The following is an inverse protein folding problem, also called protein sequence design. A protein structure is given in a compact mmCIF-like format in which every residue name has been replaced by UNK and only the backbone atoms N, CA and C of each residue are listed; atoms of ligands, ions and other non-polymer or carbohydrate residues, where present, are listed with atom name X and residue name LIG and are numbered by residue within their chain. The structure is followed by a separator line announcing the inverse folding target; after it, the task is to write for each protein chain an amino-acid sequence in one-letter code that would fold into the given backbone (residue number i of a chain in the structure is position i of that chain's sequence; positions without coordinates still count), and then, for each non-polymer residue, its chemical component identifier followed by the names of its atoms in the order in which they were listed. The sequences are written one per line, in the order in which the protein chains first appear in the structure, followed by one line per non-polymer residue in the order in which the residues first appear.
data_IF_301576537947
#
_entry.id   IF_301576537947
#
_cell.length_a   1.000
_cell.length_b   1.000
_cell.length_c   1.000
_cell.angle_alpha   90.00
_cell.angle_beta   90.00
_cell.angle_gamma   90.00
#
_symmetry.space_group_name_H-M   'P 1'
#
loop_
_entity.id
_entity.type
_entity.pdbx_description
1 polymer ?
#
# COMPACT_ATOMS: atom_id res chain seq x y z
N UNK A 1 13.20 10.22 34.23
CA UNK A 1 11.99 9.86 33.96
C UNK A 1 12.34 8.83 32.97
N UNK A 2 11.89 7.18 33.33
CA UNK A 2 12.50 6.44 31.85
C UNK A 2 11.48 6.16 30.83
N UNK A 3 11.60 7.00 29.66
CA UNK A 3 10.96 6.69 28.63
C UNK A 3 10.83 4.89 28.35
N UNK A 4 9.92 4.95 28.51
CA UNK A 4 9.49 3.08 27.88
C UNK A 4 9.66 2.98 26.55
N UNK A 5 10.04 2.27 26.02
CA UNK A 5 10.27 1.94 24.74
C UNK A 5 8.91 1.37 24.61
N UNK A 6 8.28 1.98 23.50
CA UNK A 6 7.06 1.20 23.16
C UNK A 6 7.42 0.11 21.97
N UNK A 7 7.64 -1.24 22.14
CA UNK A 7 8.44 -2.59 21.37
C UNK A 7 7.35 -2.81 20.52
N UNK A 8 6.00 -2.16 20.39
CA UNK A 8 5.04 -2.11 19.09
C UNK A 8 5.43 -1.33 17.62
N UNK A 9 5.91 -0.51 18.03
CA UNK A 9 5.81 0.31 17.27
C UNK A 9 7.95 0.51 16.45
N UNK A 10 7.87 -0.18 15.61
CA UNK A 10 9.22 -0.81 14.65
C UNK A 10 9.52 0.31 14.33
N UNK A 11 10.59 1.66 14.91
CA UNK A 11 11.03 2.73 14.54
C UNK A 11 11.33 2.42 13.27
N UNK A 12 10.63 3.04 12.25
CA UNK A 12 10.41 3.13 10.63
C UNK A 12 11.79 4.31 10.63
N UNK A 13 12.61 4.70 11.66
CA UNK A 13 13.52 5.67 12.12
C UNK A 13 15.19 5.16 11.09
N UNK A 14 14.81 4.53 10.72
CA UNK A 14 15.91 4.15 9.69
C UNK A 14 15.47 3.66 7.86
N UNK A 15 15.80 5.43 7.51
CA UNK A 15 15.71 5.87 6.06
C UNK A 15 16.19 5.17 4.74
N UNK A 16 17.49 4.09 5.48
CA UNK A 16 18.34 3.29 4.69
C UNK A 16 17.27 1.67 4.57
N UNK A 17 16.86 1.62 5.43
CA UNK A 17 15.73 0.45 5.26
C UNK A 17 14.58 0.37 5.19
N UNK A 18 14.11 1.27 4.54
CA UNK A 18 12.67 1.44 4.32
C UNK A 18 12.66 2.51 2.94
N UNK A 19 11.82 2.13 1.93
CA UNK A 19 11.09 2.18 0.93
C UNK A 19 9.43 2.82 0.73
N UNK A 20 9.26 3.98 -0.39
CA UNK A 20 8.13 4.44 -0.01
C UNK A 20 7.79 3.40 -1.80
N UNK A 21 6.58 3.16 -2.17
CA UNK A 21 5.89 2.79 -3.28
C UNK A 21 4.74 2.46 -2.90
N UNK A 22 3.87 2.59 -4.36
CA UNK A 22 2.64 2.15 -4.38
C UNK A 22 1.98 0.69 -3.88
N UNK A 23 1.05 0.67 -3.17
CA UNK A 23 0.39 -1.00 -2.78
C UNK A 23 -1.15 -0.82 -3.15
N UNK A 24 -1.44 -0.90 -4.06
CA UNK A 24 -2.35 -1.54 -4.99
C UNK A 24 -3.22 -3.02 -4.23
N UNK A 25 -3.96 -3.23 -2.94
CA UNK A 25 -4.70 -4.12 -3.01
C UNK A 25 -5.63 -3.74 -2.45
N UNK A 26 -7.34 -4.82 -2.18
CA UNK A 26 -8.58 -4.47 -1.68
C UNK A 26 -8.37 -3.53 -0.50
N UNK A 27 -9.33 -2.20 -1.05
CA UNK A 27 -9.28 -1.44 0.20
C UNK A 27 -8.63 -0.34 0.13
N UNK A 28 -7.21 -0.25 -0.76
CA UNK A 28 -6.86 0.79 -1.28
C UNK A 28 -7.72 2.01 -1.86
N UNK A 29 -7.58 3.16 -1.29
CA UNK A 29 -8.39 4.35 -2.02
C UNK A 29 -7.27 4.78 -3.20
N UNK A 30 -7.59 5.26 -4.14
CA UNK A 30 -7.15 5.84 -5.54
C UNK A 30 -7.36 7.11 -6.06
N UNK A 31 -6.50 7.83 -6.73
CA UNK A 31 -7.11 8.89 -7.56
C UNK A 31 -6.98 8.64 -8.92
N UNK A 32 -7.89 9.02 -9.60
CA UNK A 32 -8.06 8.75 -11.21
C UNK A 32 -8.19 10.01 -11.66
N UNK A 33 -7.81 11.34 -12.03
CA UNK A 33 -7.44 12.43 -12.47
C UNK A 33 -8.28 13.32 -11.27
N UNK A 34 -9.74 13.78 -11.02
CA UNK A 34 -10.12 14.26 -10.14
C UNK A 34 -11.26 13.18 -8.87
N UNK A 35 -11.25 12.14 -9.25
CA UNK A 35 -12.65 11.15 -9.16
C UNK A 35 -11.32 10.07 -7.89
N UNK A 36 -12.02 10.27 -6.96
CA UNK A 36 -11.61 9.31 -5.78
C UNK A 36 -11.96 7.94 -5.88
N UNK A 37 -11.75 6.84 -6.01
CA UNK A 37 -12.41 5.13 -6.14
C UNK A 37 -11.58 4.65 -5.19
N UNK A 38 -12.23 3.79 -4.93
CA UNK A 38 -11.88 2.07 -3.86
C UNK A 38 -11.24 1.18 -4.69
N UNK A 39 -10.19 0.36 -5.03
CA UNK A 39 -10.05 -0.61 -5.21
C UNK A 39 -10.47 -1.96 -4.49
N UNK A 40 -10.68 -2.77 -5.89
CA UNK A 40 -11.69 -3.97 -5.23
C UNK A 40 -11.20 -4.99 -5.38
N UNK A 41 -10.13 -5.12 -6.36
CA UNK A 41 -8.91 -6.40 -6.55
C UNK A 41 -8.06 -6.04 -7.56
N UNK A 42 -6.91 -6.84 -7.68
CA UNK A 42 -6.17 -6.21 -8.50
C UNK A 42 -5.52 -7.77 -9.15
N UNK A 43 -5.11 -7.37 -10.87
CA UNK A 43 -4.70 -8.87 -11.14
C UNK A 43 -3.46 -8.95 -11.85
N UNK A 44 -2.41 -9.73 -12.13
CA UNK A 44 -1.21 -9.41 -13.00
C UNK A 44 -1.77 -10.20 -14.19
N UNK A 45 -1.70 -9.47 -15.06
CA UNK A 45 -2.04 -10.26 -16.71
C UNK A 45 -0.93 -9.30 -18.19
N UNK A 46 -0.48 -10.79 -18.67
CA UNK A 46 0.87 -9.97 -19.54
C UNK A 46 1.68 -9.00 -19.25
N UNK A 47 2.46 -9.21 -17.92
CA UNK A 47 3.23 -8.24 -17.05
C UNK A 47 2.41 -7.39 -16.74
N UNK A 48 1.24 -6.83 -16.92
CA UNK A 48 1.01 -5.52 -16.50
C UNK A 48 -0.06 -5.79 -15.73
N UNK A 49 0.05 -4.67 -14.16
CA UNK A 49 -1.11 -4.48 -13.00
C UNK A 49 -2.12 -3.93 -13.16
N UNK A 50 -3.43 -4.73 -13.82
CA UNK A 50 -4.88 -4.00 -13.88
C UNK A 50 -5.29 -3.89 -11.68
N UNK A 51 -5.97 -3.08 -12.07
CA UNK A 51 -6.81 -2.46 -11.19
C UNK A 51 -8.37 -2.45 -11.22
N UNK A 52 -9.11 -2.76 -10.39
CA UNK A 52 -10.19 -3.30 -10.69
C UNK A 52 -11.10 -2.17 -9.61
N UNK A 53 -11.31 -1.01 -9.60
CA UNK A 53 -12.65 -0.15 -8.90
C UNK A 53 -13.46 -0.45 -8.93
N UNK A 54 -14.12 -0.64 -7.52
CA UNK A 54 -15.32 -0.43 -7.11
C UNK A 54 -16.86 0.39 -7.74
N UNK A 55 -17.55 -0.46 -8.34
CA UNK A 55 -18.52 -0.06 -9.09
C UNK A 55 -18.36 0.65 -10.35
N UNK A 56 -16.83 0.00 -10.69
CA UNK A 56 -15.75 0.29 -12.38
C UNK A 56 -16.33 -1.15 -13.15
N UNK A 57 -16.86 -1.12 -14.50
CA UNK A 57 -16.71 -2.71 -15.27
C UNK A 57 -15.01 -2.61 -15.96
N UNK A 58 -14.73 -1.48 -15.83
CA UNK A 58 -13.35 -1.51 -16.75
C UNK A 58 -12.36 -1.77 -15.79
N UNK A 59 -11.54 -2.40 -16.03
CA UNK A 59 -10.34 -2.51 -14.77
C UNK A 59 -9.12 -1.48 -15.54
N UNK A 60 -8.29 -0.67 -15.33
CA UNK A 60 -7.32 0.39 -15.37
C UNK A 60 -6.21 -0.05 -15.39
N UNK A 61 -5.12 0.60 -16.26
CA UNK A 61 -3.77 0.42 -15.79
C UNK A 61 -3.35 0.90 -14.04
N UNK A 62 -2.21 0.43 -13.11
CA UNK A 62 -2.20 1.01 -12.09
C UNK A 62 -1.08 2.36 -12.42
N UNK A 63 -0.44 2.57 -13.42
CA UNK A 63 0.49 3.25 -13.94
C UNK A 63 -0.63 5.14 -14.33
N UNK A 64 -1.66 4.28 -14.18
CA UNK A 64 -2.97 6.13 -14.36
C UNK A 64 -3.54 6.04 -13.08
N UNK A 65 -3.35 5.43 -12.43
CA UNK A 65 -3.75 5.86 -11.17
C UNK A 65 -2.73 6.62 -9.91
N UNK A 66 -2.94 7.47 -8.91
CA UNK A 66 -2.22 8.13 -7.97
C UNK A 66 -2.87 7.69 -6.46
N UNK A 67 -2.06 7.49 -6.16
CA UNK A 67 -2.32 6.20 -4.56
C UNK A 67 -0.93 7.13 -3.62
N UNK A 68 -1.17 7.20 -2.44
CA UNK A 68 -0.41 7.93 -1.34
C UNK A 68 0.68 6.12 -1.23
N UNK A 69 1.73 6.67 -1.30
CA UNK A 69 2.76 5.48 -1.32
C UNK A 69 2.71 4.86 0.14
N UNK A 70 3.21 3.66 0.42
CA UNK A 70 3.01 2.72 1.76
C UNK A 70 4.17 2.59 1.77
N UNK A 71 4.56 3.02 2.88
CA UNK A 71 5.86 2.63 3.33
C UNK A 71 6.48 0.74 3.85
N UNK A 72 7.02 0.35 3.18
CA UNK A 72 7.89 -0.94 2.99
C UNK A 72 9.05 -0.78 3.91
N UNK A 73 9.41 -1.99 4.60
CA UNK A 73 11.13 -1.94 5.31
C UNK A 73 11.31 -3.44 4.59
N UNK A 74 13.07 -3.05 3.89
CA UNK A 74 13.41 -4.32 3.61
C UNK A 74 14.49 -5.17 4.83
N UNK A 75 13.87 -5.04 6.27
CA UNK A 75 13.91 -5.67 7.26
C UNK A 75 12.81 -6.56 7.59
N UNK A 76 13.24 -8.01 7.70
CA UNK A 76 12.14 -8.87 8.03
C UNK A 76 11.44 -8.14 9.49
N UNK A 77 9.94 -7.75 9.55
CA UNK A 77 9.31 -7.53 10.55
C UNK A 77 8.59 -8.91 11.62
N UNK A 78 8.93 -9.01 12.47
CA UNK A 78 8.29 -10.05 13.34
C UNK A 78 6.71 -10.09 13.04
N UNK A 79 6.28 -11.53 12.94
CA UNK A 79 4.66 -11.27 12.70
C UNK A 79 3.73 -10.90 13.79
N UNK A 80 2.75 -10.00 13.32
CA UNK A 80 1.38 -9.70 13.53
C UNK A 80 0.85 -10.28 14.76
N UNK A 81 1.11 -9.94 16.02
CA UNK A 81 -0.23 -11.34 16.92
C UNK A 81 -1.35 -10.67 16.71
N UNK A 82 -2.27 -11.76 15.77
CA UNK A 82 -3.54 -11.58 15.56
C UNK A 82 -3.90 -11.82 17.09
N UNK A 83 -4.59 -10.57 17.91
CA UNK A 83 -5.28 -11.01 19.31
C UNK A 83 -6.83 -11.08 18.33
#
# INVERSE_FOLDING_TARGET
MTKKKVEGAIAFADREKTFRMPLFRPGTVVMRGKSRYTVSYVMVRRGELWVYLAGKDVPVRSDSLQVEPTIFSTVRQPEPRLL
#
